data_IF_383262857921
#
_entry.id   IF_383262857921
#
_cell.length_a   1.000
_cell.length_b   1.000
_cell.length_c   1.000
_cell.angle_alpha   90.00
_cell.angle_beta   90.00
_cell.angle_gamma   90.00
#
_symmetry.space_group_name_H-M   'P 1'
#
loop_
_entity.id
_entity.type
_entity.pdbx_description
1 polymer ?
#
# COMPACT_ATOMS: atom_id res chain seq x y z
N UNK A 1 4.65 -11.35 15.22
CA UNK A 1 6.28 -10.46 15.51
C UNK A 1 6.20 -9.52 14.85
N UNK A 2 6.27 -8.38 15.73
CA UNK A 2 6.69 -6.22 15.34
C UNK A 2 7.47 -6.19 14.82
N UNK A 3 8.06 -5.93 13.64
CA UNK A 3 8.64 -5.55 12.88
C UNK A 3 9.32 -4.57 13.27
N UNK A 4 10.45 -4.13 13.25
CA UNK A 4 11.33 -2.41 13.85
C UNK A 4 10.96 -1.82 12.40
N UNK A 5 11.14 -0.29 12.98
CA UNK A 5 11.02 0.90 11.95
C UNK A 5 11.63 0.34 10.39
N UNK A 6 12.64 -0.18 10.70
CA UNK A 6 13.86 0.39 9.83
C UNK A 6 13.37 -1.00 8.84
N UNK A 7 12.75 -1.91 9.63
CA UNK A 7 12.22 -3.13 8.85
C UNK A 7 10.81 -3.00 7.66
N UNK A 8 9.99 -1.77 8.60
CA UNK A 8 9.20 -1.28 7.91
C UNK A 8 9.09 -0.32 6.14
N UNK A 9 9.97 0.30 6.62
CA UNK A 9 10.54 1.09 5.61
C UNK A 9 11.33 0.72 4.54
N UNK A 10 12.36 -0.22 4.62
CA UNK A 10 12.64 -1.63 3.54
C UNK A 10 11.67 -2.01 3.15
N UNK A 11 10.62 -2.46 3.69
CA UNK A 11 9.61 -3.47 2.95
C UNK A 11 8.16 -2.17 2.47
N UNK A 12 8.47 -1.37 2.88
CA UNK A 12 7.66 -0.09 2.12
C UNK A 12 8.87 0.29 0.80
N UNK A 13 9.78 0.32 0.96
CA UNK A 13 10.09 0.80 -0.09
C UNK A 13 10.22 0.03 -1.41
N UNK A 14 10.30 -1.43 -1.38
CA UNK A 14 10.32 -2.72 -2.08
C UNK A 14 8.88 -2.83 -2.27
N UNK A 15 7.61 -2.52 -1.82
CA UNK A 15 6.52 -2.40 -2.30
C UNK A 15 6.03 -1.03 -3.47
N UNK A 16 6.74 -0.03 -2.77
CA UNK A 16 6.85 1.30 -3.65
C UNK A 16 7.68 0.77 -5.09
N UNK A 17 8.39 0.56 -5.07
CA UNK A 17 9.45 0.00 -6.23
C UNK A 17 8.67 -1.11 -7.15
N UNK A 18 7.90 -2.62 -6.71
CA UNK A 18 7.50 -3.31 -7.49
C UNK A 18 6.13 -2.30 -8.20
N UNK A 19 5.03 -1.39 -7.38
CA UNK A 19 4.26 -0.69 -7.85
C UNK A 19 4.72 0.26 -8.94
N UNK A 20 6.15 0.95 -8.69
CA UNK A 20 6.17 1.97 -9.78
C UNK A 20 7.14 1.78 -11.06
N UNK A 21 7.72 0.32 -10.65
CA UNK A 21 9.14 0.19 -12.27
C UNK A 21 8.37 -1.25 -13.00
N UNK A 22 7.30 -1.91 -12.20
CA UNK A 22 6.60 -2.70 -12.64
C UNK A 22 5.13 -2.58 -14.27
N UNK A 23 5.40 -3.30 -15.32
CA UNK A 23 3.89 -2.71 -16.29
C UNK A 23 3.00 -2.54 -16.01
N UNK A 24 2.77 -1.74 -14.67
CA UNK A 24 1.14 -1.91 -13.98
C UNK A 24 1.06 -0.74 -14.39
N UNK A 25 1.00 0.82 -14.70
CA UNK A 25 0.58 1.88 -15.34
C UNK A 25 0.48 2.90 -13.66
N UNK A 26 1.20 2.34 -12.76
CA UNK A 26 0.64 3.04 -11.87
C UNK A 26 1.26 4.55 -11.74
N UNK A 27 0.31 5.23 -11.82
CA UNK A 27 0.41 7.22 -11.85
C UNK A 27 1.22 7.70 -10.14
N UNK A 28 0.75 7.28 -9.31
CA UNK A 28 0.71 7.67 -8.12
C UNK A 28 0.85 6.43 -7.27
N UNK A 29 1.79 6.44 -5.67
CA UNK A 29 1.87 5.66 -4.60
C UNK A 29 2.11 6.60 -3.56
N UNK A 30 1.59 6.31 -2.09
CA UNK A 30 1.85 6.68 -1.44
C UNK A 30 1.59 6.11 -0.15
N UNK A 31 2.25 6.53 1.32
CA UNK A 31 2.14 5.69 2.62
C UNK A 31 0.31 6.23 2.94
N UNK A 32 -0.55 5.75 3.25
CA UNK A 32 -1.65 6.28 4.06
C UNK A 32 -1.92 5.70 5.68
N UNK A 33 -2.52 6.57 6.18
CA UNK A 33 -3.39 6.12 6.94
C UNK A 33 -2.50 6.60 8.39
N UNK A 34 -3.07 5.66 9.53
CA UNK A 34 -2.04 5.72 11.31
C UNK A 34 -0.55 5.82 10.81
N UNK A 35 0.14 4.87 9.80
CA UNK A 35 1.48 5.11 9.55
C UNK A 35 1.86 6.47 8.91
N UNK A 36 0.88 7.20 8.17
CA UNK A 36 1.57 8.12 7.11
C UNK A 36 1.05 9.42 8.23
N UNK A 37 0.27 9.07 9.25
CA UNK A 37 0.26 10.45 10.28
C UNK A 37 1.15 10.21 11.32
N UNK A 38 2.16 9.63 11.64
CA UNK A 38 2.38 9.43 13.10
C UNK A 38 1.41 8.86 14.25
N UNK A 39 0.61 8.18 13.80
CA UNK A 39 -0.61 8.06 15.02
C UNK A 39 -0.72 6.28 15.01
N UNK A 40 0.52 6.03 14.55
CA UNK A 40 0.19 3.88 14.84
C UNK A 40 0.62 3.32 16.02
N UNK A 41 -0.03 2.29 16.07
CA UNK A 41 0.80 1.20 17.05
C UNK A 41 1.65 0.68 16.68
N UNK A 42 2.78 0.01 17.49
CA UNK A 42 4.08 -0.60 17.15
C UNK A 42 3.56 -2.04 15.83
N UNK A 43 2.13 -2.53 15.93
CA UNK A 43 1.63 -4.01 15.70
C UNK A 43 0.29 -3.22 14.66
N UNK A 44 0.21 -1.70 14.08
CA UNK A 44 -0.39 -1.33 13.59
C UNK A 44 -0.03 -1.57 11.61
N UNK A 45 -0.97 -2.09 10.81
CA UNK A 45 -0.57 -2.22 9.38
C UNK A 45 -0.02 -0.89 8.54
N UNK A 46 0.49 -1.40 7.57
CA UNK A 46 0.98 -0.07 6.89
C UNK A 46 -0.02 0.26 5.36
N UNK A 47 -0.64 1.44 5.59
CA UNK A 47 -1.96 1.44 4.24
C UNK A 47 -1.29 1.71 3.62
N UNK A 48 -1.18 1.36 2.17
CA UNK A 48 -0.55 1.93 1.00
C UNK A 48 -1.95 2.16 -0.51
N UNK A 49 -1.89 3.91 -0.20
CA UNK A 49 -2.61 4.14 -1.68
C UNK A 49 -2.18 4.60 -2.82
N UNK A 50 -2.77 4.31 -4.14
CA UNK A 50 -2.35 3.97 -5.13
C UNK A 50 -3.32 4.44 -6.09
N UNK A 51 -2.65 4.93 -6.95
CA UNK A 51 -3.23 5.48 -8.66
C UNK A 51 -2.97 4.49 -9.59
N UNK A 52 -4.04 4.07 -10.91
CA UNK A 52 -3.16 3.82 -12.29
C UNK A 52 -4.21 4.39 -13.13
N UNK A 53 -3.06 4.47 -14.35
CA UNK A 53 -3.75 5.15 -15.68
C UNK A 53 -4.88 4.97 -16.20
N UNK A 54 -5.88 5.85 -16.46
CA UNK A 54 -7.28 5.22 -17.31
C UNK A 54 -7.96 4.85 -16.02
N UNK A 55 -8.02 4.87 -14.50
CA UNK A 55 -8.50 4.25 -13.68
C UNK A 55 -9.58 3.24 -13.68
N UNK A 56 -8.79 1.88 -14.00
CA UNK A 56 -8.38 0.82 -13.76
C UNK A 56 -10.24 0.42 -12.27
N UNK A 57 -11.56 -0.69 -12.49
CA UNK A 57 -11.73 -1.33 -11.83
C UNK A 57 -10.89 -2.39 -10.90
N UNK A 58 -11.27 -2.38 -9.67
CA UNK A 58 -10.34 -3.11 -8.49
C UNK A 58 -10.46 -4.80 -9.12
N UNK A 59 -12.11 -5.16 -9.83
CA UNK A 59 -11.80 -6.24 -10.15
C UNK A 59 -11.16 -6.84 -11.39
N UNK A 60 -10.74 -5.70 -12.30
CA UNK A 60 -9.97 -5.72 -13.40
C UNK A 60 -8.40 -5.80 -12.89
N UNK A 61 -8.22 -4.97 -11.84
CA UNK A 61 -6.69 -4.21 -11.35
C UNK A 61 -6.16 -5.70 -10.85
N UNK A 62 -7.03 -5.88 -9.26
CA UNK A 62 -6.51 -6.61 -8.69
C UNK A 62 -5.97 -8.54 -8.64
N UNK A 63 -6.18 -9.01 -9.56
CA UNK A 63 -5.60 -9.87 -10.13
C UNK A 63 -4.33 -10.12 -10.78
N UNK A 64 -4.12 -8.57 -11.49
CA UNK A 64 -2.65 -8.52 -11.97
C UNK A 64 -1.81 -7.76 -10.93
N UNK A 65 -2.23 -7.87 -10.14
CA UNK A 65 -2.02 -7.10 -8.97
C UNK A 65 -1.09 -8.14 -8.18
N UNK A 66 -2.10 -8.96 -7.92
CA UNK A 66 -1.49 -9.57 -7.05
C UNK A 66 -0.75 -11.41 -7.15
N UNK A 67 -0.88 -11.16 -9.00
CA UNK A 67 0.39 -12.03 -9.46
C UNK A 67 1.90 -11.67 -9.52
N UNK A 68 1.69 -9.94 -9.60
CA UNK A 68 2.93 -9.39 -10.21
C UNK A 68 3.45 -9.32 -8.23
N UNK A 69 2.98 -8.97 -6.91
CA UNK A 69 3.17 -8.67 -5.78
C UNK A 69 4.05 -10.12 -5.17
N UNK A 70 3.03 -11.55 -5.88
CA UNK A 70 3.22 -12.94 -5.51
C UNK A 70 4.89 -12.95 -6.45
N UNK A 71 5.32 -12.76 -7.43
CA UNK A 71 6.19 -13.23 -8.33
C UNK A 71 7.11 -12.79 -7.53
N UNK A 72 7.39 -11.10 -7.07
CA UNK A 72 8.43 -10.32 -6.34
C UNK A 72 8.47 -10.78 -4.56
N UNK A 73 7.45 -11.43 -4.03
CA UNK A 73 7.29 -11.58 -2.64
C UNK A 73 7.07 -13.33 -2.47
N UNK A 74 7.28 -14.29 -3.31
CA UNK A 74 6.48 -15.68 -3.60
C UNK A 74 6.89 -16.30 -2.27
N UNK A 75 7.78 -16.26 -0.84
CA UNK A 75 7.50 -16.52 0.02
C UNK A 75 6.71 -15.61 1.16
N UNK A 76 5.85 -14.53 1.06
CA UNK A 76 5.06 -13.72 2.10
C UNK A 76 3.67 -14.14 1.14
N UNK A 77 2.72 -13.94 2.09
CA UNK A 77 1.09 -13.95 2.09
C UNK A 77 0.41 -12.47 1.13
N UNK A 78 -0.12 -13.17 -0.07
CA UNK A 78 -0.86 -12.01 -0.88
C UNK A 78 -2.50 -12.48 -0.95
N UNK A 79 -2.96 -11.66 -0.85
CA UNK A 79 -4.75 -11.88 -1.03
C UNK A 79 -5.32 -11.01 -0.97
N UNK A 80 -6.28 -11.18 -1.47
CA UNK A 80 -7.64 -10.21 -1.65
C UNK A 80 -8.12 -9.70 -0.08
N UNK A 81 -8.78 -8.72 -0.10
CA UNK A 81 -9.60 -8.62 1.09
C UNK A 81 -10.80 -8.97 0.82
N UNK A 82 -11.47 -9.11 1.92
CA UNK A 82 -13.08 -9.73 2.16
C UNK A 82 -14.01 -9.17 1.29
N UNK A 83 -13.68 -8.19 1.20
CA UNK A 83 -14.92 -6.54 0.46
C UNK A 83 -14.09 -6.77 -0.74
N UNK A 84 -13.28 -7.11 -1.55
CA UNK A 84 -12.46 -6.92 -2.70
C UNK A 84 -12.15 -5.61 -2.89
N UNK A 85 -11.98 -5.02 -1.70
CA UNK A 85 -11.57 -3.23 -1.72
C UNK A 85 -9.62 -2.95 -1.41
N UNK A 86 -8.81 -4.01 -0.66
CA UNK A 86 -7.67 -4.03 -0.79
C UNK A 86 -7.03 -5.31 -1.09
N UNK A 87 -5.88 -5.33 -1.56
CA UNK A 87 -4.61 -6.43 -1.02
C UNK A 87 -4.22 -6.26 -0.63
N UNK A 88 -4.30 -7.46 0.28
CA UNK A 88 -3.35 -7.52 1.82
C UNK A 88 -1.76 -8.48 1.43
N UNK A 89 -0.62 -7.76 1.90
CA UNK A 89 0.94 -8.07 1.85
C UNK A 89 0.99 -8.40 2.97
N UNK A 90 0.58 -10.03 3.73
CA UNK A 90 1.68 -10.62 5.01
C UNK A 90 3.01 -10.98 5.07
N UNK A 91 3.95 -10.40 5.83
CA UNK A 91 5.46 -10.68 5.84
C UNK A 91 5.82 -12.23 6.47
N UNK A 92 6.02 -13.02 6.42
CA UNK A 92 6.32 -13.82 7.23
C UNK A 92 6.90 -13.72 8.40
N UNK A 93 8.25 -12.93 8.58
CA UNK A 93 9.19 -12.19 9.45
C UNK A 93 8.51 -10.83 10.35
N UNK A 94 7.71 -10.83 9.43
CA UNK A 94 6.70 -9.52 10.24
C UNK A 94 6.13 -8.27 9.23
N UNK A 95 5.12 -7.78 9.60
CA UNK A 95 5.07 -6.18 8.72
C UNK A 95 3.81 -6.90 8.10
N UNK A 96 2.36 -5.84 8.02
CA UNK A 96 1.28 -6.19 7.12
C UNK A 96 1.40 -4.87 6.34
N UNK A 97 0.84 -5.04 5.31
CA UNK A 97 0.55 -3.85 4.14
C UNK A 97 -0.90 -4.21 3.45
N UNK A 98 -1.59 -2.60 3.55
CA UNK A 98 -2.97 -2.97 2.68
C UNK A 98 -3.19 -2.19 1.61
N UNK A 99 -3.05 -2.25 0.24
CA UNK A 99 -2.71 -1.97 -0.62
C UNK A 99 -4.19 -1.54 -1.51
N UNK A 100 -4.63 -0.44 -1.55
CA UNK A 100 -5.55 0.38 -1.85
C UNK A 100 -5.70 0.80 -3.36
N UNK A 101 -6.45 0.17 -4.74
CA UNK A 101 -6.91 1.12 -5.46
C UNK A 101 -7.63 2.36 -5.14
N UNK A 102 -7.04 3.29 -5.61
CA UNK A 102 -8.06 4.58 -5.55
C UNK A 102 -8.16 5.54 -7.22
N UNK A 103 -9.27 6.11 -7.40
CA UNK A 103 -8.89 6.73 -8.66
C UNK A 103 -8.05 8.08 -8.20
N UNK A 104 -7.33 8.97 -9.11
CA UNK A 104 -6.27 9.92 -9.33
C UNK A 104 -6.92 10.80 -8.06
N UNK A 105 -8.41 11.11 -8.77
CA UNK A 105 -9.28 12.51 -7.22
C UNK A 105 -8.76 11.60 -6.20
N UNK A 106 -9.60 10.40 -5.71
CA UNK A 106 -9.58 9.85 -4.22
C UNK A 106 -7.92 9.65 -3.47
N UNK A 107 -6.93 9.49 -4.37
CA UNK A 107 -5.65 9.45 -3.99
C UNK A 107 -5.80 11.05 -3.85
N UNK A 108 -5.77 11.87 -4.31
CA UNK A 108 -5.10 13.52 -4.20
C UNK A 108 -5.56 13.86 -2.43
N UNK A 109 -7.34 13.35 -2.50
CA UNK A 109 -7.98 13.72 -1.77
C UNK A 109 -7.24 13.33 -0.53
N UNK A 110 -7.41 11.92 -0.71
CA UNK A 110 -6.54 11.51 0.81
C UNK A 110 -5.24 11.23 1.35
N UNK A 111 -4.05 11.66 0.38
CA UNK A 111 -3.21 11.68 0.61
C UNK A 111 -2.83 13.58 0.71
N UNK A 112 -3.50 14.61 0.50
CA UNK A 112 -3.84 15.77 0.91
C UNK A 112 -3.90 15.73 2.50
N UNK A 113 -5.45 14.91 2.79
CA UNK A 113 -5.56 14.90 3.81
C UNK A 113 -4.32 14.57 5.05
N UNK A 114 -3.60 13.28 4.63
CA UNK A 114 -2.34 12.88 5.34
C UNK A 114 -1.18 13.59 5.43
N UNK A 115 -1.32 14.54 4.23
CA UNK A 115 -0.23 15.54 4.08
C UNK A 115 -0.29 17.14 5.26
N UNK A 116 -1.39 17.42 5.19
CA UNK A 116 -2.26 18.40 6.08
C UNK A 116 -2.20 18.10 7.20
N UNK A 117 -2.81 16.97 7.83
CA UNK A 117 -2.66 16.16 9.26
C UNK A 117 -1.26 16.71 9.88
N UNK A 118 -0.20 16.12 9.12
CA UNK A 118 1.57 16.25 9.68
C UNK A 118 1.88 17.43 9.54
N UNK A 119 1.23 18.27 9.07
CA UNK A 119 1.82 19.78 8.76
C UNK A 119 0.80 20.49 10.27
N UNK A 120 0.04 19.86 10.67
CA UNK A 120 -0.82 21.15 11.52
C UNK A 120 -0.47 20.14 12.88
N UNK A 121 0.48 19.07 12.93
CA UNK A 121 0.64 18.00 14.39
C UNK A 121 1.64 17.88 14.71
N UNK A 122 2.82 18.15 13.63
CA UNK A 122 4.35 17.43 13.57
C UNK A 122 5.13 18.89 13.89
#
# INVERSE_FOLDING_TARGET
MIPSEDRYHRLWTSIYNVLTHQRLEVSRVAKAGSRARIQYRPDSDMDVIFAVSGDPSKSNFYPKLIRVMNANFPNETVYPGRSYNVVHIDFARGGKFDLVLLSEREFDIQHGNDVEYRRNNL
#
